data_IF_255984008789
#
_entry.id   IF_255984008789
#
_cell.length_a   1.000
_cell.length_b   1.000
_cell.length_c   1.000
_cell.angle_alpha   90.00
_cell.angle_beta   90.00
_cell.angle_gamma   90.00
#
_symmetry.space_group_name_H-M   'P 1'
#
loop_
_entity.id
_entity.type
_entity.pdbx_description
1 polymer ?
#
# COMPACT_ATOMS: atom_id res chain seq x y z
N UNK A 1 -1.34 -41.43 -4.45
CA UNK A 1 -1.21 -41.07 -3.43
C UNK A 1 -2.01 -39.78 -2.78
N UNK A 2 -3.02 -40.30 -2.23
CA UNK A 2 -3.47 -39.16 -1.75
C UNK A 2 -2.93 -39.20 -0.27
N UNK A 3 -2.42 -37.11 -0.25
CA UNK A 3 -1.92 -36.89 0.87
C UNK A 3 -3.22 -36.37 1.73
N UNK A 4 -3.10 -36.91 3.01
CA UNK A 4 -3.65 -37.05 4.15
C UNK A 4 -3.44 -35.56 4.13
N UNK A 5 -4.76 -35.08 3.55
CA UNK A 5 -4.67 -33.38 3.77
C UNK A 5 -5.28 -32.69 5.10
N UNK A 6 -4.67 -32.85 5.57
CA UNK A 6 -4.96 -31.67 7.02
C UNK A 6 -4.88 -30.54 6.49
N UNK A 7 -4.99 -29.58 5.89
CA UNK A 7 -4.83 -28.37 5.44
C UNK A 7 -3.42 -27.97 6.22
N UNK A 8 -2.75 -27.36 5.01
CA UNK A 8 -1.36 -26.79 6.27
C UNK A 8 -2.02 -24.74 6.61
N UNK A 9 -3.17 -24.69 6.66
CA UNK A 9 -3.77 -23.55 6.72
C UNK A 9 -4.63 -23.74 7.66
N UNK A 10 -4.98 -24.85 8.79
CA UNK A 10 -5.43 -25.51 9.81
C UNK A 10 -5.51 -24.17 10.89
N UNK A 11 -6.39 -23.95 11.36
CA UNK A 11 -6.47 -22.52 12.57
C UNK A 11 -5.92 -21.13 12.08
N UNK A 12 -6.11 -20.80 10.27
CA UNK A 12 -5.10 -19.97 9.78
C UNK A 12 -6.76 -18.58 9.58
N UNK A 13 -7.61 -18.99 9.15
CA UNK A 13 -9.18 -18.17 9.83
C UNK A 13 -9.43 -17.46 10.76
N UNK A 14 -9.15 -18.61 11.77
CA UNK A 14 -9.51 -18.36 13.20
C UNK A 14 -8.21 -17.01 13.51
N UNK A 15 -6.65 -17.67 13.12
CA UNK A 15 -5.59 -16.20 13.28
C UNK A 15 -5.88 -15.08 12.85
N UNK A 16 -6.13 -14.73 11.75
CA UNK A 16 -6.65 -13.89 10.88
C UNK A 16 -7.98 -12.69 11.52
N UNK A 17 -9.25 -13.61 11.98
CA UNK A 17 -9.77 -13.26 12.77
C UNK A 17 -9.19 -12.56 13.99
N UNK A 18 -8.54 -13.13 14.64
CA UNK A 18 -8.15 -12.77 15.78
C UNK A 18 -7.55 -11.27 15.51
N UNK A 19 -6.28 -11.29 14.75
CA UNK A 19 -5.61 -10.39 14.10
C UNK A 19 -6.18 -9.26 13.74
N UNK A 20 -6.96 -9.37 12.88
CA UNK A 20 -7.86 -8.28 12.56
C UNK A 20 -8.88 -7.47 13.74
N UNK A 21 -9.19 -8.64 14.79
CA UNK A 21 -10.11 -7.98 15.58
C UNK A 21 -9.25 -7.02 16.60
N UNK A 22 -8.26 -7.65 17.13
CA UNK A 22 -7.34 -6.77 17.66
C UNK A 22 -6.63 -5.43 17.34
N UNK A 23 -6.64 -5.05 15.74
CA UNK A 23 -6.21 -3.95 15.18
C UNK A 23 -7.76 -3.15 15.21
N UNK A 24 -9.15 -3.71 15.06
CA UNK A 24 -10.06 -2.97 15.11
C UNK A 24 -10.75 -2.53 16.72
N UNK A 25 -10.52 -2.94 17.87
CA UNK A 25 -10.54 -2.84 18.87
C UNK A 25 -9.06 -1.77 19.71
N UNK A 26 -8.27 -1.43 18.99
CA UNK A 26 -7.24 -0.19 19.09
C UNK A 26 -6.46 -1.45 20.17
N UNK A 27 -6.02 -2.59 20.51
CA UNK A 27 -5.95 -3.42 21.64
C UNK A 27 -3.79 -3.87 21.02
N UNK A 28 -2.99 -3.25 21.98
CA UNK A 28 -1.52 -3.72 21.53
C UNK A 28 -1.45 -4.84 22.36
N UNK A 29 -2.50 -5.16 23.26
CA UNK A 29 -2.14 -6.83 24.29
C UNK A 29 -2.61 -7.66 23.41
N UNK A 30 -3.63 -7.50 22.65
CA UNK A 30 -4.56 -8.41 21.55
C UNK A 30 -3.64 -9.11 20.30
N UNK A 31 -2.85 -7.90 19.84
CA UNK A 31 -1.74 -7.59 19.09
C UNK A 31 -0.45 -8.77 19.29
N UNK A 32 -0.32 -8.49 20.31
CA UNK A 32 0.93 -9.14 20.98
C UNK A 32 0.73 -10.57 21.16
N UNK A 33 -0.46 -11.01 21.46
CA UNK A 33 -0.98 -12.53 21.41
C UNK A 33 -0.64 -13.12 19.81
N UNK A 34 -0.48 -12.32 18.79
CA UNK A 34 -0.29 -12.64 17.35
C UNK A 34 0.90 -12.86 16.85
N UNK A 35 1.80 -12.46 17.75
CA UNK A 35 3.48 -12.70 17.57
C UNK A 35 4.34 -13.48 17.92
N UNK A 36 5.17 -14.29 17.29
CA UNK A 36 6.45 -14.36 17.77
C UNK A 36 7.00 -14.03 18.66
N UNK A 37 7.90 -14.29 20.02
CA UNK A 37 8.55 -13.63 20.86
C UNK A 37 10.12 -13.11 20.53
N UNK A 38 10.31 -13.77 19.02
CA UNK A 38 11.34 -13.58 17.85
C UNK A 38 10.99 -12.49 17.18
N UNK A 39 9.74 -12.14 16.94
CA UNK A 39 9.03 -10.88 15.37
C UNK A 39 10.19 -10.30 15.42
N UNK A 40 10.37 -9.84 13.95
CA UNK A 40 11.01 -8.96 13.61
C UNK A 40 10.23 -7.85 12.86
N UNK A 41 9.88 -6.75 13.17
CA UNK A 41 9.04 -5.33 12.49
C UNK A 41 9.61 -4.86 11.44
N UNK A 42 9.53 -4.67 10.47
CA UNK A 42 10.25 -3.77 9.48
C UNK A 42 9.40 -2.58 8.91
N UNK A 43 9.96 -1.71 9.34
CA UNK A 43 9.49 -0.28 8.96
C UNK A 43 9.78 0.29 7.35
N UNK A 44 9.62 0.08 6.26
CA UNK A 44 10.55 0.38 4.97
C UNK A 44 10.39 2.07 4.59
N UNK A 45 9.28 2.56 4.92
CA UNK A 45 9.82 4.30 4.55
C UNK A 45 10.75 4.79 5.47
N UNK A 46 10.81 4.60 6.74
CA UNK A 46 12.30 4.92 7.45
C UNK A 46 13.85 4.47 7.15
N UNK A 47 13.71 3.95 6.10
CA UNK A 47 15.06 3.33 5.67
C UNK A 47 15.23 2.17 5.95
N UNK A 48 14.18 1.45 5.91
CA UNK A 48 14.33 -0.07 6.61
C UNK A 48 14.94 -0.53 7.87
N UNK A 49 14.43 0.33 8.91
CA UNK A 49 14.94 0.01 10.36
C UNK A 49 14.01 -0.71 10.73
N UNK A 50 14.45 -2.21 11.62
CA UNK A 50 13.79 -3.47 11.86
C UNK A 50 13.57 -2.68 13.54
N UNK A 51 12.50 -3.53 14.14
CA UNK A 51 12.10 -3.15 15.30
C UNK A 51 12.35 -4.86 15.77
N UNK A 52 13.20 -4.87 16.91
CA UNK A 52 13.11 -6.83 16.76
C UNK A 52 12.48 -7.15 18.43
N UNK A 53 11.89 -8.62 18.68
CA UNK A 53 11.06 -8.84 19.80
C UNK A 53 9.94 -8.27 19.73
N UNK A 54 9.40 -8.91 20.68
CA UNK A 54 7.65 -8.54 20.35
C UNK A 54 7.50 -7.11 21.42
N UNK A 55 8.47 -7.44 22.39
CA UNK A 55 8.67 -5.86 23.52
C UNK A 55 8.48 -4.41 22.95
N UNK A 56 9.69 -4.53 22.21
CA UNK A 56 10.11 -2.95 20.87
C UNK A 56 8.20 -3.04 19.93
N UNK A 57 7.76 -4.16 19.89
CA UNK A 57 6.98 -4.10 19.02
C UNK A 57 6.03 -3.56 19.65
N UNK A 58 5.25 -4.08 20.68
CA UNK A 58 4.17 -3.37 21.60
C UNK A 58 4.15 -1.93 21.58
N UNK A 59 5.35 -1.83 21.46
CA UNK A 59 5.63 -0.17 21.50
C UNK A 59 5.75 1.13 20.83
N UNK A 60 5.49 -0.06 20.02
CA UNK A 60 5.55 0.34 18.53
C UNK A 60 4.06 1.01 18.04
N UNK A 61 3.70 -0.06 18.36
CA UNK A 61 1.77 -0.55 17.74
C UNK A 61 1.33 0.82 18.56
N UNK A 62 1.27 0.93 20.17
CA UNK A 62 0.99 2.14 20.93
C UNK A 62 1.43 3.17 21.11
N UNK A 63 2.32 3.49 20.20
CA UNK A 63 2.99 4.84 19.64
C UNK A 63 2.06 5.12 18.37
N UNK A 64 1.45 4.01 17.15
CA UNK A 64 1.32 3.96 16.30
C UNK A 64 -0.13 4.45 16.15
N UNK A 65 -1.30 3.82 16.98
CA UNK A 65 -2.28 4.22 18.08
C UNK A 65 -2.88 5.81 18.39
N UNK A 66 -1.60 6.70 19.06
CA UNK A 66 -1.68 7.97 19.16
C UNK A 66 -2.36 8.63 17.32
N UNK A 67 -1.58 7.86 16.29
CA UNK A 67 -1.68 8.87 15.44
C UNK A 67 -3.04 8.27 14.07
N UNK A 68 -2.66 6.54 14.14
CA UNK A 68 -3.46 6.09 13.42
C UNK A 68 -4.73 5.22 14.16
N UNK A 69 -6.12 5.75 14.35
CA UNK A 69 -7.58 5.32 15.07
C UNK A 69 -7.94 4.64 13.26
N UNK A 70 -8.74 3.83 13.97
CA UNK A 70 -9.74 3.08 12.85
C UNK A 70 -8.61 2.40 11.45
N UNK A 71 -7.31 2.12 11.28
CA UNK A 71 -6.85 1.09 10.68
C UNK A 71 -7.87 -0.15 10.35
N UNK A 72 -8.10 -0.17 8.57
CA UNK A 72 -9.13 -1.24 8.40
C UNK A 72 -7.43 -1.67 6.95
N UNK A 73 -8.13 -3.39 7.47
CA UNK A 73 -7.40 -3.63 6.41
C UNK A 73 -8.24 -4.11 5.21
N UNK A 74 -8.51 -3.69 4.60
CA UNK A 74 -9.50 -3.92 3.31
C UNK A 74 -8.97 -3.75 2.03
N UNK A 75 -8.92 -4.38 0.77
CA UNK A 75 -8.84 -4.17 -0.75
C UNK A 75 -8.59 -2.51 -0.84
N UNK A 76 -7.53 -2.23 -1.98
CA UNK A 76 -7.77 -0.50 -1.98
C UNK A 76 -8.72 0.28 -2.36
N UNK A 77 -9.37 -0.22 -3.19
CA UNK A 77 -10.41 0.33 -4.15
C UNK A 77 -11.69 0.35 -2.89
N UNK A 78 -11.64 -0.69 -1.70
CA UNK A 78 -13.42 -0.85 -1.00
C UNK A 78 -14.11 -1.84 -1.87
N UNK A 79 -13.42 -2.78 -2.75
CA UNK A 79 -13.98 -3.92 -3.82
C UNK A 79 -13.12 -5.22 -3.13
N UNK A 80 -14.06 -6.67 -3.12
CA UNK A 80 -13.53 -7.61 -3.04
C UNK A 80 -12.10 -8.30 -3.84
N UNK A 81 -11.64 -7.38 -4.38
CA UNK A 81 -10.65 -7.71 -6.21
C UNK A 81 -9.46 -7.42 -5.46
N UNK A 82 -8.93 -6.82 -4.55
CA UNK A 82 -7.41 -7.08 -4.22
C UNK A 82 -7.24 -7.94 -2.62
N UNK A 83 -7.60 -9.34 -2.79
CA UNK A 83 -7.80 -9.78 -1.48
C UNK A 83 -6.14 -10.05 -1.30
N UNK A 84 -5.77 -10.48 -0.23
CA UNK A 84 -4.74 -11.07 0.21
C UNK A 84 -3.92 -11.78 -0.78
N UNK A 85 -3.02 -11.98 -0.85
CA UNK A 85 -1.61 -12.99 -1.42
C UNK A 85 -1.22 -14.14 -0.38
N UNK A 86 -1.46 -15.24 -0.58
CA UNK A 86 -0.95 -16.14 0.17
C UNK A 86 0.14 -16.91 -0.68
N UNK A 87 1.19 -17.34 0.01
CA UNK A 87 2.15 -18.53 -0.40
C UNK A 87 2.87 -19.02 0.99
N UNK A 88 2.90 -20.74 0.35
CA UNK A 88 3.23 -21.97 1.31
C UNK A 88 4.23 -22.16 1.21
N UNK A 89 5.27 -21.80 1.86
CA UNK A 89 6.27 -22.55 1.64
C UNK A 89 7.29 -23.17 3.13
N UNK A 90 7.72 -24.28 2.99
CA UNK A 90 8.96 -24.79 4.33
C UNK A 90 8.11 -24.47 5.38
N UNK A 91 6.89 -25.12 5.35
CA UNK A 91 5.75 -24.72 6.81
C UNK A 91 5.54 -23.31 7.23
N UNK A 92 5.58 -22.65 6.14
CA UNK A 92 6.05 -21.10 6.75
C UNK A 92 4.49 -20.78 5.90
N UNK A 93 3.87 -19.60 6.21
CA UNK A 93 2.73 -18.54 5.50
C UNK A 93 3.15 -17.38 4.62
N UNK A 94 3.27 -17.32 4.04
CA UNK A 94 3.48 -16.00 2.85
C UNK A 94 2.26 -15.25 3.02
N UNK A 95 1.92 -13.85 3.63
CA UNK A 95 0.94 -13.33 3.39
C UNK A 95 0.96 -11.33 2.98
N UNK A 96 0.25 -11.26 1.80
CA UNK A 96 0.73 -10.00 2.04
C UNK A 96 -1.06 -9.16 1.70
N UNK A 97 -0.68 -8.20 2.75
CA UNK A 97 -2.34 -7.44 3.19
C UNK A 97 -2.05 -5.65 2.33
N UNK A 98 -3.52 -5.24 1.67
CA UNK A 98 -3.52 -3.60 1.74
C UNK A 98 -3.92 -3.71 2.79
N UNK A 99 -3.66 -2.18 3.37
CA UNK A 99 -4.60 -1.93 4.31
C UNK A 99 -4.42 -0.16 4.50
N UNK A 100 -5.34 0.80 4.47
CA UNK A 100 -5.93 2.11 4.70
C UNK A 100 -6.43 2.16 6.28
N UNK A 101 -6.28 3.61 6.65
CA UNK A 101 -7.11 4.47 7.80
C UNK A 101 -7.19 5.17 7.89
N UNK A 102 -8.08 5.60 8.49
CA UNK A 102 -8.68 7.21 8.49
C UNK A 102 -8.15 7.24 9.96
N UNK A 103 -7.67 8.73 10.27
CA UNK A 103 -7.45 9.88 11.67
C UNK A 103 -7.91 10.76 11.96
N UNK A 104 -8.34 11.14 12.91
CA UNK A 104 -8.28 12.11 13.55
C UNK A 104 -7.14 12.10 14.53
N UNK A 105 -6.38 13.18 14.49
CA UNK A 105 -5.06 13.24 15.52
C UNK A 105 -5.41 13.75 16.96
N UNK A 106 -4.70 13.18 17.80
CA UNK A 106 -5.44 13.79 19.28
C UNK A 106 -5.02 15.09 19.41
N UNK A 107 -4.28 15.66 18.97
CA UNK A 107 -4.12 17.27 18.75
C UNK A 107 -5.46 17.85 18.09
N UNK A 108 -6.16 17.40 17.42
CA UNK A 108 -7.26 18.31 16.50
C UNK A 108 -7.93 19.50 17.27
N UNK A 109 -7.76 19.33 18.38
CA UNK A 109 -8.07 20.40 19.71
C UNK A 109 -6.88 21.26 19.87
N UNK A 110 -6.04 21.29 19.49
CA UNK A 110 -4.67 21.82 19.74
C UNK A 110 -4.42 23.14 18.33
N UNK A 111 -4.44 22.03 16.91
CA UNK A 111 -4.59 22.36 15.92
C UNK A 111 -5.44 22.57 14.88
N UNK A 112 -5.84 23.65 14.26
CA UNK A 112 -7.43 23.96 13.50
C UNK A 112 -7.04 23.09 12.10
N UNK A 113 -5.81 22.26 11.82
CA UNK A 113 -6.09 21.50 11.26
C UNK A 113 -5.49 20.37 10.69
N UNK A 114 -5.60 18.83 10.06
CA UNK A 114 -6.46 18.90 9.18
C UNK A 114 -7.66 19.09 9.73
N UNK A 115 -8.79 20.15 8.96
CA UNK A 115 -10.15 19.91 9.45
C UNK A 115 -11.07 18.59 9.13
N UNK A 116 -10.02 17.35 8.04
CA UNK A 116 -10.56 16.59 7.84
C UNK A 116 -9.83 14.77 8.32
N UNK A 117 -10.55 13.91 8.41
CA UNK A 117 -9.18 12.80 8.87
C UNK A 117 -8.40 12.63 7.78
N UNK A 118 -7.02 12.47 8.50
CA UNK A 118 -5.97 12.00 7.60
C UNK A 118 -6.03 11.02 7.05
N UNK A 119 -6.34 10.24 6.12
CA UNK A 119 -5.89 9.10 5.30
C UNK A 119 -4.92 8.42 5.04
N UNK A 120 -4.51 7.73 5.44
CA UNK A 120 -2.91 6.79 5.05
C UNK A 120 -3.41 5.13 4.47
N UNK A 121 -2.01 4.49 3.98
CA UNK A 121 -2.54 3.81 3.35
C UNK A 121 -0.87 2.63 3.29
N UNK A 122 -1.21 1.59 3.06
CA UNK A 122 0.25 1.01 2.83
C UNK A 122 -0.26 -0.85 2.35
N UNK A 123 1.02 -1.32 2.40
CA UNK A 123 0.80 -2.68 2.22
C UNK A 123 1.54 -3.71 3.43
N UNK A 124 1.34 -4.12 4.56
CA UNK A 124 1.66 -5.21 4.90
C UNK A 124 2.12 -6.80 4.38
N UNK A 125 3.50 -7.19 4.51
CA UNK A 125 3.86 -8.52 4.56
C UNK A 125 4.40 -9.21 5.64
N UNK A 126 3.58 -10.81 5.91
CA UNK A 126 3.51 -11.45 7.09
C UNK A 126 5.00 -12.50 6.53
N UNK A 127 5.09 -13.19 7.84
CA UNK A 127 6.01 -14.11 7.58
C UNK A 127 5.24 -15.09 8.95
N UNK A 128 4.61 -15.88 9.08
CA UNK A 128 4.02 -16.84 9.70
C UNK A 128 4.53 -17.90 9.98
N UNK A 129 4.52 -18.56 10.78
CA UNK A 129 5.00 -19.98 11.56
C UNK A 129 4.07 -20.31 12.63
N UNK A 130 4.11 -21.86 12.86
CA UNK A 130 3.12 -22.48 13.77
C UNK A 130 3.94 -22.46 15.22
N UNK A 131 3.51 -22.01 16.01
CA UNK A 131 4.45 -22.23 17.57
C UNK A 131 3.28 -23.44 18.22
N UNK A 132 3.45 -24.10 18.51
CA UNK A 132 2.61 -25.11 18.81
C UNK A 132 1.24 -25.70 17.90
N UNK A 133 0.23 -25.40 18.52
CA UNK A 133 -1.22 -25.58 17.24
C UNK A 133 -1.71 -24.44 17.15
N UNK A 134 -0.74 -22.99 16.75
CA UNK A 134 -1.11 -21.53 16.95
C UNK A 134 -0.14 -20.97 15.85
N UNK A 135 -1.23 -20.38 14.83
CA UNK A 135 -0.08 -19.39 13.99
C UNK A 135 -0.01 -18.50 14.64
N UNK A 136 1.46 -17.72 14.02
CA UNK A 136 2.02 -16.23 14.55
C UNK A 136 2.76 -15.77 13.65
N UNK A 137 3.11 -14.55 13.96
CA UNK A 137 3.70 -13.38 12.74
C UNK A 137 4.61 -13.51 13.43
N UNK A 138 6.34 -13.68 12.17
CA UNK A 138 7.53 -14.07 13.10
C UNK A 138 8.05 -12.70 12.41
N UNK A 139 7.31 -12.28 11.14
CA UNK A 139 7.75 -11.27 10.24
C UNK A 139 6.70 -9.99 9.92
N UNK A 140 6.78 -8.85 9.76
CA UNK A 140 6.47 -7.79 9.86
C UNK A 140 7.18 -6.83 8.68
N UNK A 141 6.67 -7.02 7.07
CA UNK A 141 7.72 -5.79 6.32
C UNK A 141 6.31 -4.47 6.59
N UNK A 142 6.42 -3.93 6.62
CA UNK A 142 5.57 -2.53 6.01
C UNK A 142 5.95 -1.65 5.28
N UNK A 143 5.17 -1.47 4.13
CA UNK A 143 5.33 -0.58 3.17
C UNK A 143 4.27 0.52 3.48
N UNK A 144 4.45 1.55 4.29
CA UNK A 144 3.66 2.40 4.50
C UNK A 144 3.86 3.87 3.52
N UNK A 145 2.95 4.37 2.93
CA UNK A 145 2.58 6.17 2.52
C UNK A 145 2.57 6.61 3.04
N UNK A 146 4.17 7.07 3.78
CA UNK A 146 4.20 8.35 4.69
C UNK A 146 3.93 9.96 4.42
N UNK A 147 4.23 10.08 2.94
CA UNK A 147 4.13 10.91 2.03
C UNK A 147 2.68 11.91 2.29
N UNK A 148 1.44 10.94 2.10
CA UNK A 148 0.54 11.42 1.48
C UNK A 148 -0.25 11.49 3.23
N UNK A 149 -0.06 11.20 4.02
CA UNK A 149 -0.26 11.84 5.87
C UNK A 149 0.32 12.72 6.20
N UNK A 150 1.22 13.12 6.05
CA UNK A 150 1.99 14.08 6.09
C UNK A 150 1.96 15.31 5.32
N UNK A 151 1.98 15.33 4.57
CA UNK A 151 1.05 16.46 3.05
C UNK A 151 -0.44 16.75 3.66
N UNK A 152 -1.13 15.87 4.43
CA UNK A 152 -2.55 16.10 4.91
C UNK A 152 -2.08 17.25 5.84
N UNK A 153 -1.20 16.73 6.89
CA UNK A 153 -1.14 17.70 7.98
C UNK A 153 -0.45 19.18 7.78
N UNK A 154 -0.67 19.57 6.44
CA UNK A 154 -0.29 21.10 6.35
C UNK A 154 -1.52 21.76 6.21
N UNK A 155 -0.97 23.14 6.74
CA UNK A 155 -2.51 23.98 6.50
C UNK A 155 -2.63 24.02 5.06
N UNK A 156 -1.98 23.75 4.02
CA UNK A 156 -2.57 23.25 2.52
C UNK A 156 -2.46 22.52 1.60
N UNK A 157 -2.84 21.96 2.98
CA UNK A 157 -3.08 20.19 1.92
C UNK A 157 -3.71 20.57 0.82
N UNK A 158 -5.30 20.44 1.51
CA UNK A 158 -6.33 21.02 0.32
C UNK A 158 -6.23 21.11 -1.01
N UNK A 159 -5.21 22.22 -1.14
CA UNK A 159 -4.78 23.12 -2.36
C UNK A 159 -3.86 22.15 -3.44
N UNK A 160 -2.74 22.10 -2.61
CA UNK A 160 -1.72 20.85 -2.81
C UNK A 160 -2.27 20.07 -3.47
N UNK A 161 -3.17 19.04 -2.65
CA UNK A 161 -3.61 17.63 -3.34
C UNK A 161 -4.61 18.22 -4.40
N UNK A 162 -5.26 18.86 -4.88
CA UNK A 162 -6.16 19.44 -6.23
C UNK A 162 -5.40 19.60 -6.83
N UNK A 163 -3.91 20.41 -7.28
CA UNK A 163 -2.82 20.51 -8.01
C UNK A 163 -2.40 19.79 -8.53
N UNK A 164 -1.55 18.42 -7.29
CA UNK A 164 -1.29 17.32 -7.36
C UNK A 164 -1.84 16.45 -8.37
N UNK A 165 -2.97 16.53 -7.89
CA UNK A 165 -4.25 15.42 -8.59
C UNK A 165 -4.55 16.20 -10.15
N UNK A 166 -4.24 17.53 -10.69
CA UNK A 166 -4.77 18.18 -11.69
C UNK A 166 -3.49 17.92 -12.61
N UNK A 167 -2.22 18.36 -12.01
CA UNK A 167 -0.99 18.03 -12.45
C UNK A 167 -0.85 16.36 -13.38
N UNK A 168 -0.86 15.48 -11.94
CA UNK A 168 -1.46 13.72 -12.53
C UNK A 168 -2.16 13.45 -13.79
N UNK A 169 -2.57 13.91 -13.52
CA UNK A 169 -3.96 13.96 -15.15
C UNK A 169 -3.60 14.57 -16.35
N UNK A 170 -2.92 15.95 -15.71
CA UNK A 170 -2.98 16.32 -17.13
C UNK A 170 -1.79 16.81 -17.85
N UNK A 171 -0.32 16.61 -17.11
CA UNK A 171 0.91 16.58 -18.04
C UNK A 171 0.88 15.46 -18.75
N UNK A 172 0.53 14.13 -18.23
CA UNK A 172 0.77 13.19 -19.01
C UNK A 172 -0.14 13.75 -20.80
N UNK A 173 -1.15 13.82 -20.42
CA UNK A 173 -1.86 14.37 -21.78
C UNK A 173 -1.32 15.41 -22.53
N UNK A 174 -0.55 16.82 -21.79
CA UNK A 174 -0.56 17.77 -22.49
C UNK A 174 1.66 17.03 -23.04
N UNK A 175 2.34 16.31 -22.29
CA UNK A 175 3.09 15.74 -22.56
C UNK A 175 2.97 14.97 -24.08
N UNK A 176 1.97 14.25 -24.11
CA UNK A 176 1.55 13.77 -25.37
C UNK A 176 1.38 14.50 -26.57
N UNK A 177 1.10 15.63 -26.11
CA UNK A 177 0.52 16.60 -27.68
C UNK A 177 1.67 17.17 -27.84
N UNK A 178 2.26 17.53 -26.89
CA UNK A 178 3.38 17.92 -26.94
C UNK A 178 5.21 17.30 -28.04
N UNK A 179 4.55 15.77 -28.11
CA UNK A 179 5.32 14.85 -28.80
C UNK A 179 7.02 14.85 -27.60
N UNK A 180 6.51 14.60 -26.84
CA UNK A 180 7.75 14.14 -25.40
C UNK A 180 8.37 13.10 -25.50
N UNK A 181 7.20 12.19 -25.62
CA UNK A 181 7.03 10.82 -25.59
C UNK A 181 8.07 10.05 -26.43
N UNK A 182 8.30 11.08 -27.69
CA UNK A 182 8.65 10.39 -28.98
C UNK A 182 10.10 10.67 -29.11
N UNK A 183 10.77 11.39 -28.21
CA UNK A 183 12.06 12.15 -28.16
C UNK A 183 12.68 10.92 -27.33
N UNK A 184 13.60 10.24 -27.93
CA UNK A 184 14.58 9.05 -27.51
C UNK A 184 15.85 9.86 -26.68
N UNK A 185 15.67 11.11 -26.77
CA UNK A 185 16.80 11.94 -25.98
C UNK A 185 16.15 12.21 -24.55
N UNK A 186 15.45 11.49 -24.65
CA UNK A 186 14.64 11.90 -23.15
C UNK A 186 14.47 10.24 -22.01
N UNK A 187 15.10 9.60 -22.66
CA UNK A 187 14.71 8.12 -22.41
C UNK A 187 16.07 7.67 -22.28
N UNK A 188 16.33 6.63 -21.07
CA UNK A 188 18.00 5.91 -20.99
C UNK A 188 17.86 5.17 -22.87
N UNK A 189 19.41 5.09 -22.54
CA UNK A 189 19.57 4.00 -23.94
C UNK A 189 19.32 2.53 -23.71
N UNK A 190 19.08 2.06 -22.94
CA UNK A 190 18.73 0.49 -22.76
C UNK A 190 17.19 0.83 -22.73
N UNK A 191 16.53 1.49 -22.65
CA UNK A 191 15.25 1.76 -22.97
C UNK A 191 15.22 1.72 -24.65
N UNK A 192 15.95 2.63 -25.10
CA UNK A 192 15.94 2.91 -26.80
C UNK A 192 16.40 1.65 -27.11
N UNK A 193 17.13 0.70 -26.93
CA UNK A 193 17.65 -0.68 -27.32
C UNK A 193 16.53 -1.50 -27.51
N UNK A 194 16.08 -1.77 -25.96
CA UNK A 194 15.18 -2.55 -26.04
C UNK A 194 14.03 -2.50 -26.82
N UNK A 195 13.52 -1.29 -26.92
CA UNK A 195 12.71 -0.74 -28.45
C UNK A 195 12.75 -0.77 -29.31
N UNK A 196 13.50 -0.46 -30.23
CA UNK A 196 14.29 -0.94 -31.24
C UNK A 196 14.55 -2.78 -31.70
N UNK A 197 14.93 -3.51 -30.44
CA UNK A 197 15.01 -5.04 -30.68
C UNK A 197 13.69 -5.40 -30.78
N UNK A 198 12.83 -5.03 -30.34
CA UNK A 198 11.17 -5.12 -30.45
C UNK A 198 10.45 -4.62 -31.73
N UNK A 199 11.41 -4.37 -32.52
CA UNK A 199 10.66 -3.32 -33.68
C UNK A 199 9.46 -2.69 -33.52
N UNK A 200 9.37 -2.02 -32.14
CA UNK A 200 8.51 -0.72 -31.46
C UNK A 200 8.28 0.38 -32.40
N UNK A 201 6.97 0.58 -32.84
CA UNK A 201 7.07 1.63 -33.97
C UNK A 201 7.48 3.22 -32.56
N UNK A 202 8.93 3.73 -33.10
CA UNK A 202 8.61 5.47 -32.58
C UNK A 202 7.88 6.62 -33.40
N UNK A 203 6.67 6.55 -32.27
CA UNK A 203 5.99 7.42 -33.21
C UNK A 203 6.36 9.09 -33.31
N UNK A 204 7.08 8.93 -34.81
CA UNK A 204 7.68 10.54 -34.94
C UNK A 204 6.44 11.24 -35.90
N UNK A 205 5.89 12.35 -35.52
CA UNK A 205 5.44 13.39 -35.75
C UNK A 205 3.83 13.35 -36.10
N UNK A 206 3.08 14.27 -35.39
CA UNK A 206 2.29 14.99 -35.65
C UNK A 206 0.86 14.15 -36.34
N UNK A 207 -0.56 13.42 -35.47
CA UNK A 207 -1.43 13.22 -35.62
C UNK A 207 -1.79 14.28 -36.20
N UNK A 208 -2.07 15.02 -37.83
CA UNK A 208 -3.01 16.00 -38.02
C UNK A 208 -4.40 15.19 -38.02
N UNK A 209 -5.37 16.10 -36.95
CA UNK A 209 -6.68 15.34 -36.55
C UNK A 209 -6.89 15.86 -38.19
N UNK A 210 -7.36 15.12 -38.81
CA UNK A 210 -8.28 15.30 -40.29
C UNK A 210 -9.97 15.50 -39.47
N UNK A 211 -10.30 17.04 -39.40
CA UNK A 211 -11.53 17.25 -39.31
C UNK A 211 -11.98 17.14 -40.50
N UNK A 212 -12.96 15.62 -40.03
CA UNK A 212 -13.90 15.21 -41.36
C UNK A 212 -15.22 16.27 -41.04
N UNK A 213 -15.28 17.14 -41.69
CA UNK A 213 -16.49 18.08 -41.71
C UNK A 213 -17.57 17.53 -42.68
N UNK A 214 -18.03 16.63 -42.36
CA UNK A 214 -19.28 16.20 -43.28
C UNK A 214 -20.11 15.26 -42.79
N UNK A 215 -21.09 16.44 -41.75
CA UNK A 215 -22.48 17.33 -42.27
C UNK A 215 -23.54 15.84 -41.38
N UNK A 216 -24.70 16.31 -41.17
CA UNK A 216 -25.29 17.35 -39.90
C UNK A 216 -26.76 16.33 -39.54
N UNK A 217 -27.47 17.04 -38.11
CA UNK A 217 -28.46 16.10 -37.94
C UNK A 217 -29.59 15.60 -38.53
N UNK A 218 -30.19 14.38 -38.14
CA UNK A 218 -32.11 14.15 -38.39
C UNK A 218 -32.39 13.81 -36.96
#
# INVERSE_FOLDING_TARGET
MYVAAGFPLEGITDFWSTWFAAWNEDSPEALEECWTHDLVWTISSTGQLEYHGRDATVDLARFGYLFARELGFYPWDGTDTHLPYYDFLDGQVRAAFPYSGATRTFWHNAIPWPRKPIRGCGVDRYLLRKEGNRWRIARIDTDQDVSAPFLQLLPFADATTRVMAWLIRTLPAAGRKLGLYDRESLYSPEYIASRRARNLPLRTGSVTVSADKSAPPS
#
